data_IF_587157366383
#
_entry.id   IF_587157366383
#
_cell.length_a   1.000
_cell.length_b   1.000
_cell.length_c   1.000
_cell.angle_alpha   90.00
_cell.angle_beta   90.00
_cell.angle_gamma   90.00
#
_symmetry.space_group_name_H-M   'P 1'
#
loop_
_entity.id
_entity.type
_entity.pdbx_description
1 polymer ?
#
# COMPACT_ATOMS: atom_id res chain seq x y z
N UNK A 1 -13.93 8.06 -5.46
CA UNK A 1 -13.39 8.08 -6.55
C UNK A 1 -13.15 7.46 -8.14
N UNK A 2 -13.19 7.25 -9.22
CA UNK A 2 -13.37 6.29 -10.37
C UNK A 2 -12.91 5.02 -10.48
N UNK A 3 -13.87 4.24 -11.22
CA UNK A 3 -12.87 2.84 -11.30
C UNK A 3 -11.41 2.66 -12.71
N UNK A 4 -11.22 3.73 -13.04
CA UNK A 4 -10.17 3.63 -13.62
C UNK A 4 -9.06 4.07 -12.41
N UNK A 5 -9.73 5.40 -11.92
CA UNK A 5 -8.40 5.72 -10.38
C UNK A 5 -8.35 5.07 -9.72
N UNK A 6 -9.17 3.71 -9.64
CA UNK A 6 -9.23 2.99 -8.52
C UNK A 6 -8.15 1.76 -9.04
N UNK A 7 -8.79 1.17 -10.74
CA UNK A 7 -7.94 -0.02 -10.59
C UNK A 7 -6.33 0.42 -11.10
N UNK A 8 -6.30 1.95 -11.20
CA UNK A 8 -4.37 2.74 -11.66
C UNK A 8 -3.81 2.49 -10.44
N UNK A 9 -4.77 2.81 -9.11
CA UNK A 9 -3.95 2.67 -7.86
C UNK A 9 -3.63 1.51 -7.56
N UNK A 10 -4.77 0.35 -7.70
CA UNK A 10 -4.65 -1.21 -7.48
C UNK A 10 -3.71 -1.83 -8.07
N UNK A 11 -2.80 -0.71 -9.47
CA UNK A 11 -1.82 -1.50 -10.17
C UNK A 11 -2.33 -2.94 -11.11
N UNK A 12 -3.83 -2.03 -11.57
CA UNK A 12 -4.82 -3.67 -12.07
C UNK A 12 -5.35 -3.02 -12.93
N UNK A 13 -6.10 -3.85 -13.77
CA UNK A 13 -7.03 -3.09 -14.60
C UNK A 13 -8.50 -2.99 -14.09
N UNK A 14 -9.41 -2.15 -14.95
CA UNK A 14 -10.58 -1.81 -14.79
C UNK A 14 -11.39 -3.17 -15.29
N UNK A 15 -10.53 -4.34 -15.80
CA UNK A 15 -11.17 -5.56 -16.46
C UNK A 15 -11.28 -6.62 -14.81
N UNK A 16 -9.94 -6.51 -14.21
CA UNK A 16 -10.17 -7.32 -13.12
C UNK A 16 -11.23 -6.50 -12.17
N UNK A 17 -11.45 -5.76 -12.06
CA UNK A 17 -12.21 -4.68 -10.97
C UNK A 17 -13.57 -5.04 -10.94
N UNK A 18 -13.78 -5.32 -12.36
CA UNK A 18 -15.80 -5.95 -12.59
C UNK A 18 -15.51 -7.28 -12.66
N UNK A 19 -14.67 -7.92 -13.06
CA UNK A 19 -14.49 -10.08 -12.43
C UNK A 19 -14.69 -9.72 -11.07
N UNK A 20 -13.96 -8.69 -10.40
CA UNK A 20 -13.84 -9.28 -8.98
C UNK A 20 -15.26 -8.91 -7.95
N UNK A 21 -16.43 -7.62 -8.83
CA UNK A 21 -17.61 -7.20 -8.46
C UNK A 21 -18.25 -8.75 -9.06
N UNK A 22 -18.22 -9.15 -10.27
CA UNK A 22 -18.96 -10.34 -11.01
C UNK A 22 -18.70 -11.75 -9.78
N UNK A 23 -17.04 -11.68 -9.17
CA UNK A 23 -17.90 -12.86 -7.82
C UNK A 23 -17.84 -12.39 -6.95
N UNK A 24 -18.50 -11.43 -6.25
CA UNK A 24 -18.84 -10.73 -5.53
C UNK A 24 -17.87 -10.38 -3.93
N UNK A 25 -16.09 -10.78 -4.95
CA UNK A 25 -14.95 -10.49 -3.74
C UNK A 25 -15.06 -8.52 -3.51
N UNK A 26 -15.35 -8.03 -4.77
CA UNK A 26 -15.76 -6.50 -4.20
C UNK A 26 -16.94 -5.73 -4.26
N UNK A 27 -17.48 -5.20 -3.29
CA UNK A 27 -18.80 -4.86 -3.05
C UNK A 27 -18.98 -3.66 -4.13
N UNK A 28 -19.91 -3.36 -4.63
CA UNK A 28 -20.19 -3.00 -5.64
C UNK A 28 -21.21 -1.30 -4.79
N UNK A 29 -20.20 -0.25 -5.24
CA UNK A 29 -20.32 1.25 -4.60
C UNK A 29 -21.87 1.77 -5.21
N UNK A 30 -21.85 2.34 -4.23
CA UNK A 30 -23.41 3.85 -5.10
C UNK A 30 -22.92 4.27 -6.13
N UNK A 31 -24.24 4.50 -7.19
CA UNK A 31 -23.87 5.40 -8.15
C UNK A 31 -24.05 6.86 -7.69
N UNK A 32 -23.61 7.71 -7.70
CA UNK A 32 -23.65 9.33 -7.82
C UNK A 32 -23.73 9.82 -9.21
N UNK A 33 -25.22 9.90 -9.52
CA UNK A 33 -25.50 10.49 -10.74
C UNK A 33 -25.22 9.42 -11.83
N UNK A 34 -24.41 9.46 -13.14
CA UNK A 34 -23.95 8.79 -14.30
C UNK A 34 -23.26 7.13 -13.90
N UNK A 35 -21.87 7.95 -12.99
CA UNK A 35 -21.18 6.90 -12.67
C UNK A 35 -21.02 6.47 -11.06
N UNK A 36 -20.35 5.21 -10.77
CA UNK A 36 -20.13 4.78 -9.36
C UNK A 36 -18.84 5.24 -8.66
N UNK A 37 -18.91 5.51 -7.53
CA UNK A 37 -17.88 6.34 -6.53
C UNK A 37 -17.79 5.70 -5.85
N UNK A 38 -16.24 5.03 -6.04
CA UNK A 38 -15.27 4.59 -5.40
C UNK A 38 -14.77 5.32 -4.28
N UNK A 39 -15.20 4.34 -2.80
CA UNK A 39 -14.05 5.06 -1.52
C UNK A 39 -12.88 3.92 -1.18
N UNK A 40 -12.18 4.86 -0.29
CA UNK A 40 -10.99 4.09 0.06
C UNK A 40 -11.30 2.13 0.35
N UNK A 41 -12.38 2.34 1.34
CA UNK A 41 -12.76 1.09 1.58
C UNK A 41 -12.58 -0.21 0.33
N UNK A 42 -13.03 0.19 -0.97
CA UNK A 42 -13.21 -0.41 -2.05
C UNK A 42 -11.70 -0.73 -2.88
N UNK A 43 -10.79 0.54 -2.78
CA UNK A 43 -9.14 0.48 -2.82
C UNK A 43 -9.10 -0.31 -2.25
N UNK A 44 -8.71 -0.33 -0.68
CA UNK A 44 -8.23 -1.11 0.41
C UNK A 44 -8.63 -2.82 -0.29
N UNK A 45 -9.92 -3.08 0.00
CA UNK A 45 -10.42 -4.74 -0.45
C UNK A 45 -9.79 -4.65 -1.65
N UNK A 46 -9.89 -3.65 -2.67
CA UNK A 46 -9.66 -4.37 -4.23
C UNK A 46 -7.59 -4.75 -4.41
N UNK A 47 -6.87 -3.87 -3.52
CA UNK A 47 -5.16 -4.43 -3.33
C UNK A 47 -4.85 -5.21 -2.34
N UNK A 48 -6.40 -5.58 -1.22
CA UNK A 48 -5.92 -6.94 -0.57
C UNK A 48 -6.47 -8.06 -1.48
N UNK A 49 -7.43 -8.04 -2.44
CA UNK A 49 -7.75 -8.97 -3.41
C UNK A 49 -6.30 -9.06 -4.16
N UNK A 50 -6.12 -8.15 -4.64
CA UNK A 50 -4.70 -8.48 -5.78
C UNK A 50 -3.26 -9.22 -4.82
N UNK A 51 -3.37 -9.22 -3.58
CA UNK A 51 -1.98 -9.55 -2.62
C UNK A 51 -1.70 -10.54 -2.33
N UNK A 52 -3.09 -11.01 -1.95
CA UNK A 52 -4.04 -12.25 -1.48
C UNK A 52 -3.61 -13.22 -2.89
N UNK A 53 -4.00 -12.96 -3.97
CA UNK A 53 -4.10 -13.92 -5.52
C UNK A 53 -2.42 -13.52 -5.87
N UNK A 54 -1.41 -12.34 -5.93
CA UNK A 54 -0.45 -12.49 -6.14
C UNK A 54 0.34 -13.61 -5.02
N UNK A 55 -0.28 -13.88 -4.04
CA UNK A 55 0.51 -14.75 -2.77
C UNK A 55 0.35 -16.06 -3.52
N UNK A 56 -0.59 -16.44 -4.76
CA UNK A 56 -0.86 -17.84 -5.32
C UNK A 56 -2.04 -18.20 -4.38
N UNK A 57 -2.68 -17.67 -4.13
CA UNK A 57 -4.28 -18.26 -3.33
C UNK A 57 -5.45 -18.11 -4.64
N UNK A 58 -5.86 -19.12 -4.82
CA UNK A 58 -7.24 -19.59 -5.42
C UNK A 58 -8.36 -17.58 -4.99
N UNK A 59 -9.01 -17.80 -6.32
CA UNK A 59 -10.17 -16.76 -5.90
C UNK A 59 -10.96 -17.25 -4.89
N UNK A 60 -11.29 -18.26 -4.92
CA UNK A 60 -12.63 -19.03 -4.37
C UNK A 60 -11.97 -18.83 -2.71
N UNK A 61 -10.69 -19.22 -2.29
CA UNK A 61 -9.92 -19.27 -1.30
C UNK A 61 -9.90 -17.54 -0.57
N UNK A 62 -9.65 -16.84 -1.50
CA UNK A 62 -9.75 -15.16 -1.09
C UNK A 62 -11.24 -14.91 -0.67
N UNK A 63 -12.41 -15.15 -1.73
CA UNK A 63 -13.38 -14.82 -0.92
C UNK A 63 -14.25 -15.40 0.29
N UNK A 64 -13.59 -16.47 0.72
CA UNK A 64 -13.37 -17.33 2.08
C UNK A 64 -12.70 -16.33 3.15
N UNK A 65 -11.30 -16.20 2.82
CA UNK A 65 -11.18 -14.94 3.95
C UNK A 65 -11.63 -13.96 3.78
N UNK A 66 -11.92 -13.64 2.98
CA UNK A 66 -12.50 -11.87 2.88
C UNK A 66 -14.02 -11.96 3.63
N UNK A 67 -14.54 -12.91 3.70
CA UNK A 67 -15.93 -13.73 4.23
C UNK A 67 -15.83 -13.95 6.17
N UNK A 68 -14.85 -15.04 6.20
CA UNK A 68 -14.59 -14.92 7.57
C UNK A 68 -14.22 -14.48 8.57
N UNK A 69 -13.66 -12.75 8.01
CA UNK A 69 -12.81 -11.88 8.22
C UNK A 69 -14.23 -10.75 8.65
N UNK A 70 -15.14 -10.84 7.39
CA UNK A 70 -16.47 -10.23 7.66
C UNK A 70 -17.78 -11.14 8.67
N UNK A 71 -17.35 -12.07 8.53
CA UNK A 71 -18.60 -12.97 9.38
C UNK A 71 -18.41 -13.11 11.36
N UNK A 72 -17.13 -13.41 11.22
CA UNK A 72 -16.59 -13.73 12.56
C UNK A 72 -15.03 -12.87 12.92
N UNK A 73 -15.93 -12.23 14.09
CA UNK A 73 -14.09 -10.92 14.69
C UNK A 73 -13.65 -11.85 15.55
N UNK A 74 -13.92 -13.02 15.84
CA UNK A 74 -12.98 -14.53 16.28
C UNK A 74 -13.68 -16.06 15.93
N UNK A 75 -12.58 -16.65 15.31
CA UNK A 75 -12.57 -17.76 15.30
C UNK A 75 -12.02 -18.41 14.16
N UNK A 76 -10.96 -19.84 14.20
CA UNK A 76 -10.37 -20.36 13.11
C UNK A 76 -10.90 -21.68 12.35
N UNK A 77 -11.12 -21.88 11.68
CA UNK A 77 -11.41 -23.22 11.04
C UNK A 77 -11.03 -23.66 9.56
N UNK A 78 -10.03 -24.22 9.74
CA UNK A 78 -9.24 -25.83 8.98
C UNK A 78 -9.19 -25.86 7.27
N UNK A 79 -7.95 -25.96 7.08
CA UNK A 79 -7.81 -26.96 6.37
C UNK A 79 -8.28 -27.20 4.96
N UNK A 80 -8.44 -27.30 3.60
CA UNK A 80 -7.94 -28.69 2.61
C UNK A 80 -7.25 -28.38 1.71
N UNK A 81 -6.06 -29.27 1.21
CA UNK A 81 -6.01 -29.35 0.05
C UNK A 81 -6.45 -30.54 -0.82
N UNK A 82 -6.68 -30.45 -2.26
CA UNK A 82 -5.45 -31.18 -3.11
C UNK A 82 -5.02 -30.78 -4.95
N UNK A 83 -4.01 -31.04 -4.62
CA UNK A 83 -3.20 -31.62 -5.87
C UNK A 83 -3.96 -31.26 -7.61
N UNK A 84 -3.17 -31.22 -8.38
CA UNK A 84 -3.80 -31.18 -10.18
C UNK A 84 -3.09 -32.51 -10.86
N UNK A 85 -3.78 -32.87 -12.32
CA UNK A 85 -2.84 -33.39 -13.37
C UNK A 85 -3.27 -32.84 -14.56
N UNK A 86 -1.86 -32.63 -15.52
CA UNK A 86 -1.66 -33.08 -16.97
C UNK A 86 -1.64 -32.14 -17.89
N UNK A 87 -0.69 -32.68 -18.90
CA UNK A 87 -0.78 -32.35 -20.30
C UNK A 87 -0.90 -33.79 -21.33
N UNK A 88 -1.04 -33.53 -22.49
CA UNK A 88 0.01 -33.98 -23.32
C UNK A 88 -0.36 -33.53 -24.72
N UNK A 89 0.44 -32.89 -25.44
CA UNK A 89 1.36 -33.13 -26.55
C UNK A 89 1.16 -33.26 -27.89
N UNK A 90 1.89 -33.30 -29.18
CA UNK A 90 2.08 -33.02 -30.18
C UNK A 90 1.40 -32.76 -31.37
N UNK A 91 1.74 -32.51 -32.73
CA UNK A 91 3.12 -31.92 -33.18
C UNK A 91 2.77 -32.13 -34.73
N UNK A 92 3.54 -31.94 -36.01
CA UNK A 92 3.77 -31.98 -37.52
C UNK A 92 2.55 -30.82 -37.90
N UNK A 93 3.52 -30.35 -38.90
CA UNK A 93 4.61 -30.64 -39.82
C UNK A 93 4.97 -29.46 -40.65
N UNK A 94 6.11 -29.04 -41.37
CA UNK A 94 7.23 -27.51 -41.67
C UNK A 94 6.09 -27.41 -43.46
N UNK A 95 6.66 -26.13 -44.43
CA UNK A 95 8.03 -25.81 -44.37
C UNK A 95 8.13 -24.24 -45.14
N UNK A 96 8.92 -23.51 -44.86
CA UNK A 96 9.85 -22.18 -46.11
C UNK A 96 10.67 -21.61 -45.72
N UNK A 97 12.08 -21.57 -46.05
CA UNK A 97 13.24 -20.61 -45.70
C UNK A 97 12.96 -19.43 -47.08
N UNK A 98 13.68 -18.76 -46.11
CA UNK A 98 15.41 -18.25 -46.75
C UNK A 98 16.21 -17.44 -45.62
N UNK A 99 17.62 -18.23 -45.84
CA UNK A 99 18.63 -17.65 -44.84
C UNK A 99 19.97 -16.78 -45.72
N UNK A 100 20.54 -16.32 -45.44
CA UNK A 100 20.98 -16.40 -43.73
C UNK A 100 21.72 -14.99 -43.21
N UNK A 101 20.97 -15.76 -41.57
CA UNK A 101 21.86 -14.57 -40.72
C UNK A 101 22.74 -15.26 -39.67
N UNK A 102 23.27 -15.65 -39.23
CA UNK A 102 23.85 -16.42 -38.54
C UNK A 102 23.30 -17.59 -37.21
N UNK A 103 22.17 -18.17 -37.28
CA UNK A 103 21.18 -19.26 -36.62
C UNK A 103 21.56 -19.27 -35.27
N UNK A 104 23.11 -19.73 -35.20
CA UNK A 104 23.42 -20.09 -34.09
C UNK A 104 23.39 -18.35 -33.09
N UNK A 105 23.43 -17.58 -33.18
CA UNK A 105 22.84 -16.22 -32.71
C UNK A 105 21.83 -16.01 -32.38
N UNK A 106 20.85 -15.93 -33.01
CA UNK A 106 19.15 -15.84 -32.82
C UNK A 106 18.83 -17.36 -31.82
N UNK A 107 19.26 -18.38 -31.50
CA UNK A 107 18.98 -19.27 -31.31
C UNK A 107 19.20 -19.59 -29.67
N UNK A 108 20.87 -18.73 -29.71
CA UNK A 108 21.05 -18.77 -28.26
C UNK A 108 20.79 -17.42 -28.18
N UNK A 109 19.92 -16.68 -28.44
CA UNK A 109 19.60 -15.15 -27.80
C UNK A 109 18.69 -15.43 -27.64
N UNK A 110 17.40 -16.39 -27.76
CA UNK A 110 16.49 -16.92 -27.31
C UNK A 110 16.25 -17.78 -26.55
N UNK A 111 17.56 -18.87 -26.17
CA UNK A 111 17.54 -19.41 -25.44
C UNK A 111 17.64 -18.76 -23.67
N UNK A 112 18.77 -17.83 -23.88
CA UNK A 112 19.50 -16.68 -23.16
C UNK A 112 18.31 -15.74 -22.45
N UNK A 113 17.44 -15.58 -23.23
CA UNK A 113 16.28 -14.68 -23.08
C UNK A 113 14.68 -15.34 -22.26
N UNK A 114 15.21 -16.94 -23.08
CA UNK A 114 14.02 -17.85 -21.80
C UNK A 114 14.41 -18.23 -20.75
N UNK A 115 16.18 -18.57 -20.50
CA UNK A 115 16.72 -18.32 -19.02
C UNK A 115 16.25 -17.13 -18.12
N UNK A 116 16.53 -16.23 -18.50
CA UNK A 116 16.39 -14.48 -18.35
C UNK A 116 14.94 -14.57 -17.52
N UNK A 117 13.94 -15.32 -18.17
CA UNK A 117 12.74 -15.11 -17.83
C UNK A 117 12.47 -16.49 -16.66
N UNK A 118 13.07 -17.72 -16.88
CA UNK A 118 12.91 -18.35 -15.85
C UNK A 118 13.50 -17.88 -14.77
N UNK A 119 14.52 -17.40 -14.35
CA UNK A 119 15.42 -16.89 -13.54
C UNK A 119 14.75 -16.07 -12.81
N UNK A 120 13.96 -14.74 -13.61
CA UNK A 120 12.43 -13.98 -13.25
C UNK A 120 11.35 -14.60 -12.56
N UNK A 121 10.55 -15.64 -13.15
CA UNK A 121 9.81 -16.51 -12.52
C UNK A 121 10.52 -17.21 -10.80
N UNK A 122 11.21 -17.81 -10.72
CA UNK A 122 11.87 -18.04 -9.45
C UNK A 122 12.55 -17.32 -8.73
N UNK A 123 12.87 -15.92 -9.10
CA UNK A 123 12.71 -15.06 -7.96
C UNK A 123 11.44 -14.52 -7.70
N UNK A 124 9.89 -14.60 -8.50
CA UNK A 124 8.98 -14.62 -7.95
C UNK A 124 8.23 -15.66 -7.23
N UNK A 125 8.59 -16.96 -7.45
CA UNK A 125 8.57 -17.72 -6.84
C UNK A 125 8.76 -18.09 -5.07
N UNK A 126 10.42 -17.55 -5.02
CA UNK A 126 10.74 -17.69 -4.07
C UNK A 126 10.42 -16.33 -3.26
N UNK A 127 9.93 -15.28 -3.55
CA UNK A 127 8.98 -14.22 -3.20
C UNK A 127 7.98 -14.64 -2.46
N UNK A 128 7.09 -15.55 -3.42
CA UNK A 128 6.13 -15.68 -3.08
C UNK A 128 5.69 -16.77 -1.83
N UNK A 129 7.21 -17.57 -1.88
CA UNK A 129 7.27 -18.98 -1.06
C UNK A 129 7.61 -17.53 0.53
N UNK A 130 8.50 -16.81 0.12
CA UNK A 130 8.55 -16.45 1.65
C UNK A 130 7.85 -15.14 2.51
N UNK A 131 6.72 -15.10 1.60
CA UNK A 131 5.38 -14.12 1.73
C UNK A 131 4.74 -15.75 3.06
N UNK A 132 4.33 -16.40 1.86
CA UNK A 132 3.59 -17.66 2.58
C UNK A 132 4.25 -18.08 3.94
N UNK A 133 5.54 -18.47 4.08
CA UNK A 133 5.91 -18.55 5.18
C UNK A 133 6.07 -17.60 6.29
N UNK A 134 6.26 -16.37 6.12
CA UNK A 134 5.49 -15.24 7.08
C UNK A 134 3.80 -15.39 7.34
N UNK A 135 3.18 -15.97 6.52
CA UNK A 135 1.44 -16.23 6.74
C UNK A 135 1.22 -17.14 7.31
N UNK A 136 2.65 -17.88 7.14
CA UNK A 136 1.96 -19.67 8.07
C UNK A 136 2.74 -19.48 9.65
N UNK A 137 3.62 -18.51 9.54
CA UNK A 137 4.38 -18.38 10.92
C UNK A 137 3.38 -17.55 12.01
N UNK A 138 2.89 -16.71 11.05
CA UNK A 138 1.12 -15.41 12.23
C UNK A 138 0.09 -16.58 12.10
N UNK A 139 -0.24 -16.88 11.66
CA UNK A 139 -1.21 -18.15 11.53
C UNK A 139 -1.41 -19.43 13.04
N UNK A 140 0.08 -19.44 12.91
CA UNK A 140 0.52 -20.56 13.91
C UNK A 140 0.51 -19.91 14.91
N UNK A 141 0.88 -18.80 15.25
CA UNK A 141 0.67 -17.71 16.23
C UNK A 141 -0.31 -17.89 17.21
N UNK A 142 -1.82 -17.88 16.19
CA UNK A 142 -2.75 -17.19 16.63
C UNK A 142 -3.05 -15.71 16.05
N UNK A 143 -1.78 -15.01 15.91
CA UNK A 143 -2.30 -13.53 15.11
C UNK A 143 -2.95 -13.82 14.02
N UNK A 144 -3.68 -12.19 14.29
CA UNK A 144 -4.44 -12.31 12.65
C UNK A 144 -3.50 -12.08 11.50
N UNK A 145 -4.36 -12.71 10.28
CA UNK A 145 -3.87 -12.61 9.00
C UNK A 145 -3.07 -10.79 8.12
N UNK A 146 -2.73 -10.48 9.03
CA UNK A 146 -2.44 -8.80 8.74
C UNK A 146 -1.41 -9.04 8.27
N UNK A 147 -0.98 -8.07 7.10
CA UNK A 147 0.59 -7.90 6.77
C UNK A 147 1.55 -6.79 7.33
N UNK A 148 0.48 -6.06 8.41
CA UNK A 148 1.33 -5.60 9.26
C UNK A 148 2.42 -5.82 10.68
N UNK A 149 3.45 -5.45 11.00
CA UNK A 149 3.99 -5.98 12.18
C UNK A 149 2.82 -5.69 13.35
N UNK A 150 2.86 -6.76 14.51
CA UNK A 150 2.07 -6.48 15.55
C UNK A 150 2.44 -5.04 16.47
N UNK A 151 3.58 -4.65 16.39
CA UNK A 151 3.95 -3.30 17.14
C UNK A 151 3.25 -2.25 16.22
N UNK A 152 3.02 -2.09 15.45
CA UNK A 152 2.52 -1.37 14.27
C UNK A 152 0.83 -1.19 14.46
N UNK A 153 0.17 -2.25 14.53
CA UNK A 153 -1.19 -2.97 15.07
C UNK A 153 -1.23 -2.12 16.35
N UNK A 154 -0.55 -2.58 17.25
CA UNK A 154 -0.93 -2.42 18.88
C UNK A 154 -0.58 -0.77 18.99
N UNK A 155 0.32 0.21 18.38
CA UNK A 155 0.27 1.53 18.32
C UNK A 155 -1.01 2.11 17.49
N UNK A 156 -1.50 1.80 16.39
CA UNK A 156 -2.79 2.51 15.85
C UNK A 156 -3.75 1.75 16.69
N UNK A 157 -3.94 0.73 17.64
CA UNK A 157 -5.04 0.88 18.75
C UNK A 157 -5.00 1.80 19.60
N UNK A 158 -3.49 1.66 20.34
CA UNK A 158 -3.13 2.81 21.30
C UNK A 158 -3.77 4.27 20.73
N UNK A 159 -3.37 4.40 19.13
CA UNK A 159 -4.23 5.97 18.53
C UNK A 159 -5.46 6.13 18.74
N UNK A 160 -6.01 4.96 18.16
CA UNK A 160 -7.68 4.68 18.11
C UNK A 160 -7.99 5.13 19.46
N UNK A 161 -8.10 4.92 20.16
CA UNK A 161 -8.39 4.25 21.74
C UNK A 161 -8.21 5.92 22.64
N UNK A 162 -7.45 7.34 21.91
CA UNK A 162 -7.16 8.58 22.40
C UNK A 162 -8.24 9.02 21.74
N UNK A 163 -8.32 9.07 20.19
CA UNK A 163 -9.11 9.42 19.18
C UNK A 163 -10.72 9.46 20.05
N UNK A 164 -11.55 10.74 19.97
CA UNK A 164 -12.50 11.15 20.66
C UNK A 164 -13.49 11.18 19.65
N UNK A 165 -13.36 12.25 18.14
CA UNK A 165 -14.11 12.56 16.46
C UNK A 165 -13.81 11.22 16.45
N UNK A 166 -15.14 10.83 15.68
CA UNK A 166 -15.06 9.44 14.76
C UNK A 166 -14.84 9.89 13.25
N UNK A 167 -14.78 10.97 12.80
CA UNK A 167 -14.12 11.65 11.75
C UNK A 167 -11.94 11.33 11.87
N UNK A 168 -12.17 11.61 13.17
CA UNK A 168 -10.49 11.59 13.17
C UNK A 168 -10.10 9.91 13.21
N UNK A 169 -11.06 9.06 14.06
CA UNK A 169 -10.69 7.64 13.57
C UNK A 169 -10.76 6.78 12.31
N UNK A 170 -11.55 7.84 11.72
CA UNK A 170 -11.63 7.56 10.07
C UNK A 170 -10.27 7.90 9.17
N UNK A 171 -9.58 8.51 9.98
CA UNK A 171 -8.31 9.18 9.25
C UNK A 171 -7.59 8.72 9.79
N UNK A 172 -7.35 8.19 10.86
CA UNK A 172 -5.97 7.01 11.45
C UNK A 172 -6.13 6.02 10.48
N UNK A 173 -7.51 5.19 10.40
CA UNK A 173 -7.82 3.71 9.84
C UNK A 173 -7.17 4.41 8.49
N UNK A 174 -7.95 5.08 7.59
CA UNK A 174 -7.43 5.25 6.17
C UNK A 174 -5.30 5.17 6.34
N UNK A 175 -5.00 6.35 7.32
CA UNK A 175 -3.62 5.92 7.28
C UNK A 175 -3.33 4.24 7.73
N UNK A 176 -3.68 3.78 8.57
CA UNK A 176 -3.40 2.31 8.97
C UNK A 176 -3.17 1.54 7.56
N UNK A 177 -4.50 1.45 6.67
CA UNK A 177 -4.62 0.78 5.68
C UNK A 177 -3.74 1.35 4.69
N UNK A 178 -3.54 2.44 4.48
CA UNK A 178 -2.43 2.75 3.45
C UNK A 178 -1.40 2.44 3.65
N UNK A 179 -0.63 2.16 5.21
CA UNK A 179 0.34 1.97 5.61
C UNK A 179 0.22 0.43 5.51
N UNK A 180 -0.89 -0.55 5.54
CA UNK A 180 -1.11 -1.97 5.51
C UNK A 180 -1.02 -1.96 3.38
N UNK A 181 -1.17 -1.44 3.13
CA UNK A 181 -0.84 -1.16 1.70
C UNK A 181 0.20 -1.76 0.78
N UNK A 182 1.22 -0.73 1.81
CA UNK A 182 2.61 -0.47 1.54
C UNK A 182 3.57 -1.55 1.80
N UNK A 183 3.20 -2.05 3.51
CA UNK A 183 3.77 -2.63 3.88
C UNK A 183 3.69 -4.95 2.97
N UNK A 184 1.94 -4.61 2.38
CA UNK A 184 1.81 -5.90 1.35
C UNK A 184 3.17 -5.71 0.11
N UNK A 185 2.99 -4.51 -0.24
CA UNK A 185 3.55 -4.73 -1.67
C UNK A 185 5.58 -5.21 -1.55
N UNK A 186 5.98 -5.05 -0.05
CA UNK A 186 6.92 -5.90 -0.21
C UNK A 186 7.89 -5.01 0.05
N UNK A 187 7.52 -3.57 -0.58
CA UNK A 187 8.55 -2.12 -0.25
C UNK A 187 9.08 -1.75 1.13
N UNK A 188 8.38 -2.24 2.14
CA UNK A 188 8.42 -1.78 3.95
C UNK A 188 9.11 -3.45 4.76
N UNK A 189 10.31 -3.10 5.30
CA UNK A 189 11.23 -3.89 6.03
C UNK A 189 10.05 -3.63 7.42
N UNK A 190 9.76 -5.02 8.08
CA UNK A 190 9.57 -5.20 8.94
C UNK A 190 9.52 -4.89 10.22
N UNK A 191 11.36 -5.25 10.42
CA UNK A 191 11.70 -5.05 11.54
C UNK A 191 12.38 -3.81 11.92
N UNK A 192 12.24 -2.86 10.94
CA UNK A 192 12.49 -1.60 11.25
C UNK A 192 11.63 -0.64 11.70
N UNK A 193 10.49 -1.07 11.53
CA UNK A 193 9.20 -0.58 11.81
C UNK A 193 9.35 -0.59 13.53
N UNK A 194 9.11 -2.00 13.68
CA UNK A 194 9.12 -2.18 15.28
C UNK A 194 10.11 -1.27 16.07
N UNK A 195 11.50 -1.13 15.93
CA UNK A 195 12.62 0.01 16.31
C UNK A 195 12.15 1.36 16.33
N UNK A 196 11.59 1.78 15.23
CA UNK A 196 10.91 3.61 14.71
C UNK A 196 9.60 3.88 15.98
N UNK A 197 8.87 2.54 16.25
CA UNK A 197 7.76 2.69 17.13
C UNK A 197 8.21 2.89 18.42
N UNK A 198 8.54 2.32 18.58
CA UNK A 198 9.32 1.84 20.00
C UNK A 198 10.03 3.70 20.79
N UNK A 199 10.61 4.37 19.56
CA UNK A 199 10.92 5.47 20.09
C UNK A 199 9.53 6.53 20.25
N UNK A 200 8.61 6.50 20.17
CA UNK A 200 7.43 7.37 20.54
C UNK A 200 6.91 6.74 21.81
N UNK A 201 6.93 8.00 22.58
CA UNK A 201 6.65 7.69 24.36
C UNK A 201 4.96 7.91 24.15
N UNK A 202 4.80 7.81 25.27
CA UNK A 202 3.44 8.35 25.71
C UNK A 202 2.57 9.27 25.31
N UNK A 203 3.54 10.27 25.91
CA UNK A 203 3.00 11.80 25.92
C UNK A 203 2.85 12.53 24.31
N UNK A 204 4.39 11.65 23.63
CA UNK A 204 3.83 12.16 21.75
C UNK A 204 2.81 11.03 21.05
N UNK A 205 2.59 10.23 21.53
CA UNK A 205 1.21 9.63 21.15
C UNK A 205 0.27 10.45 21.36
N UNK A 206 -0.39 11.27 22.98
CA UNK A 206 -1.35 12.01 22.68
C UNK A 206 -1.10 13.18 22.43
N UNK A 207 -0.12 13.56 21.84
CA UNK A 207 0.04 14.44 21.02
C UNK A 207 -0.34 14.36 19.56
N UNK A 208 0.09 13.31 19.06
CA UNK A 208 -0.33 12.34 17.70
C UNK A 208 -1.99 12.33 17.61
N UNK A 209 -2.56 11.88 18.64
CA UNK A 209 -4.01 12.12 18.59
C UNK A 209 -4.74 13.49 18.42
N UNK A 210 -4.17 14.15 19.17
CA UNK A 210 -4.55 15.68 19.41
C UNK A 210 -4.36 16.01 18.03
N UNK A 211 -3.36 15.90 17.04
CA UNK A 211 -2.84 16.44 15.99
C UNK A 211 -3.69 15.71 14.46
N UNK A 212 -4.41 14.65 14.72
CA UNK A 212 -5.10 14.71 14.14
C UNK A 212 -6.72 14.53 14.15
N UNK A 213 -7.20 14.78 15.71
CA UNK A 213 -8.55 15.76 15.80
C UNK A 213 -8.38 17.25 15.03
N UNK A 214 -7.50 17.78 15.29
CA UNK A 214 -7.47 19.11 14.49
C UNK A 214 -6.91 19.09 13.29
N UNK A 215 -6.28 17.91 12.55
CA UNK A 215 -6.09 17.86 10.99
C UNK A 215 -7.80 17.41 10.39
N UNK A 216 -8.92 16.47 11.31
CA UNK A 216 -10.01 16.32 11.09
C UNK A 216 -10.91 17.61 11.49
N UNK A 217 -10.39 18.39 12.03
CA UNK A 217 -11.27 19.50 12.71
C UNK A 217 -11.40 20.72 11.38
N UNK A 218 -10.08 20.61 10.35
CA UNK A 218 -10.19 20.93 9.39
C UNK A 218 -11.03 20.92 8.27
N UNK A 219 -11.37 19.76 8.09
CA UNK A 219 -12.77 19.25 7.02
C UNK A 219 -13.58 20.52 6.99
N UNK A 220 -13.70 20.91 5.88
CA UNK A 220 -15.17 22.13 4.91
C UNK A 220 -14.76 23.27 5.73
N UNK A 221 -13.73 23.72 6.24
CA UNK A 221 -13.59 25.06 6.83
C UNK A 221 -13.44 25.87 4.94
N UNK A 222 -13.35 27.28 4.96
CA UNK A 222 -12.61 27.86 3.84
C UNK A 222 -11.39 28.18 3.78
N UNK A 223 -11.11 27.69 2.77
CA UNK A 223 -9.58 28.15 2.31
C UNK A 223 -9.41 29.69 2.50
N UNK A 224 -10.01 30.49 2.32
CA UNK A 224 -10.46 32.18 2.02
C UNK A 224 -10.10 32.67 3.37
N UNK A 225 -10.69 32.17 4.23
CA UNK A 225 -10.81 32.42 5.48
C UNK A 225 -9.25 32.25 6.56
N UNK A 226 -8.99 34.13 6.83
CA UNK A 226 -7.85 34.11 7.13
C UNK A 226 -7.02 33.13 8.42
N UNK A 227 -8.70 33.10 9.19
CA UNK A 227 -8.43 31.90 10.83
C UNK A 227 -7.98 30.61 10.51
N UNK A 228 -8.45 30.08 8.95
CA UNK A 228 -8.59 28.72 8.46
C UNK A 228 -7.01 28.49 8.07
N UNK A 229 -6.29 29.57 7.43
CA UNK A 229 -5.24 29.58 7.03
C UNK A 229 -3.98 29.73 8.47
N UNK A 230 -4.41 30.65 9.26
CA UNK A 230 -3.53 30.62 10.81
C UNK A 230 -3.81 29.12 10.74
N UNK A 231 -4.53 28.31 11.75
CA UNK A 231 -5.08 26.88 12.01
C UNK A 231 -4.02 25.99 10.76
N UNK A 232 -4.19 26.06 9.58
CA UNK A 232 -3.40 25.25 8.81
C UNK A 232 -2.04 25.25 8.90
N UNK A 233 -1.57 26.54 9.02
CA UNK A 233 -0.10 26.43 9.32
C UNK A 233 0.22 26.13 11.13
N UNK A 234 -0.56 26.22 11.75
CA UNK A 234 -0.25 25.71 13.35
C UNK A 234 -0.53 24.81 13.31
N UNK A 235 -1.35 23.84 12.36
CA UNK A 235 -1.06 22.26 12.45
C UNK A 235 -0.31 21.87 11.46
N UNK A 236 0.51 22.41 10.41
CA UNK A 236 1.91 22.04 9.84
C UNK A 236 2.99 22.11 10.37
N UNK A 237 3.31 23.19 11.52
CA UNK A 237 4.40 23.54 11.80
C UNK A 237 4.37 22.42 13.50
N UNK A 238 3.40 21.83 13.88
CA UNK A 238 3.39 20.78 15.24
C UNK A 238 3.31 19.86 14.68
N UNK A 239 2.73 19.29 13.54
CA UNK A 239 3.06 18.15 12.40
C UNK A 239 4.82 17.66 12.06
N UNK A 240 4.64 18.94 11.44
CA UNK A 240 6.75 19.42 11.49
C UNK A 240 7.15 18.86 12.56
N UNK A 241 6.76 19.56 13.76
CA UNK A 241 8.27 19.87 14.53
C UNK A 241 8.05 18.50 15.24
N UNK A 242 7.09 17.53 15.27
CA UNK A 242 7.08 16.01 16.01
C UNK A 242 7.65 15.06 14.67
N UNK A 243 7.43 15.33 13.32
CA UNK A 243 8.71 14.53 12.52
C UNK A 243 9.96 14.92 12.71
N UNK A 244 10.18 16.19 12.87
CA UNK A 244 11.46 16.73 13.22
C UNK A 244 12.51 16.04 13.90
N UNK A 245 11.86 15.88 15.23
CA UNK A 245 12.39 14.84 16.85
C UNK A 245 12.66 13.58 16.14
N UNK A 246 11.73 12.72 15.41
CA UNK A 246 11.92 11.83 14.62
C UNK A 246 12.88 11.53 13.22
N UNK A 247 12.53 12.50 13.03
CA UNK A 247 13.39 12.59 11.56
C UNK A 247 14.75 11.42 11.30
N UNK A 248 15.58 11.35 12.02
CA UNK A 248 16.49 10.41 12.08
C UNK A 248 16.33 9.03 11.59
N UNK A 249 14.84 8.58 12.68
CA UNK A 249 13.88 7.14 12.58
C UNK A 249 13.84 7.37 11.11
N UNK A 250 13.01 8.14 10.91
CA UNK A 250 12.52 8.18 9.44
C UNK A 250 13.64 8.04 8.07
N UNK A 251 14.37 8.50 8.63
CA UNK A 251 16.16 8.47 7.31
C UNK A 251 16.07 7.09 7.76
N UNK A 252 16.28 6.62 8.98
CA UNK A 252 17.18 5.09 8.34
C UNK A 252 16.06 3.98 8.18
N UNK A 253 14.62 4.57 8.36
CA UNK A 253 13.58 3.27 7.57
C UNK A 253 13.86 3.39 5.83
N UNK A 254 13.54 5.06 5.79
CA UNK A 254 13.75 4.94 4.48
C UNK A 254 14.92 4.46 3.46
N UNK A 255 16.25 4.16 4.29
CA UNK A 255 17.08 3.95 3.47
C UNK A 255 17.45 2.40 3.73
N UNK A 256 16.12 1.78 4.78
CA UNK A 256 16.01 0.14 4.07
C UNK A 256 15.40 -0.25 2.90
N UNK A 257 14.44 0.64 2.30
CA UNK A 257 13.80 0.87 1.64
C UNK A 257 14.70 -0.01 0.11
N UNK A 258 14.27 -1.05 -1.01
CA UNK A 258 14.86 -1.10 -2.11
C UNK A 258 15.58 0.04 -2.66
N UNK A 259 16.89 0.21 -2.96
CA UNK A 259 17.55 1.23 -3.57
C UNK A 259 17.99 2.32 -2.61
N UNK A 260 17.73 1.94 -1.40
CA UNK A 260 18.22 2.85 -0.27
C UNK A 260 17.44 4.42 -0.22
N UNK A 261 16.37 4.41 -0.95
CA UNK A 261 16.06 5.89 -0.48
C UNK A 261 14.23 5.93 -1.19
N UNK A 262 13.17 6.82 -0.67
CA UNK A 262 11.73 6.47 -1.42
C UNK A 262 11.87 6.79 -2.87
N UNK A 263 11.53 5.79 -3.78
CA UNK A 263 11.67 5.87 -5.19
C UNK A 263 10.36 7.01 -5.98
N UNK A 264 10.44 7.48 -7.05
CA UNK A 264 9.60 7.94 -7.85
C UNK A 264 8.01 6.89 -7.77
N UNK A 265 8.07 5.15 -7.90
CA UNK A 265 7.72 4.33 -7.61
C UNK A 265 6.70 4.10 -6.98
N UNK A 266 6.87 4.25 -5.17
CA UNK A 266 6.55 4.38 -4.09
C UNK A 266 5.51 5.40 -4.19
N UNK A 267 6.25 6.68 -4.24
CA UNK A 267 5.77 8.04 -4.41
C UNK A 267 4.02 7.97 -5.18
N UNK A 268 4.43 7.70 -6.54
CA UNK A 268 3.29 7.43 -7.18
C UNK A 268 2.22 6.80 -6.96
N UNK A 269 2.14 5.74 -5.97
CA UNK A 269 1.43 4.71 -4.72
C UNK A 269 1.28 5.44 -3.67
N UNK A 270 2.13 5.89 -3.04
CA UNK A 270 1.70 6.33 -1.88
C UNK A 270 0.80 7.86 -1.71
N UNK A 271 1.56 8.80 -2.67
CA UNK A 271 1.12 10.20 -2.81
C UNK A 271 -0.59 9.87 -3.25
N UNK A 272 -0.48 8.72 -3.77
CA UNK A 272 -2.51 9.16 -4.76
C UNK A 272 -2.85 8.65 -3.32
N UNK A 273 -2.55 7.36 -3.00
CA UNK A 273 -3.41 6.99 -1.33
C UNK A 273 -3.70 8.15 -0.23
N UNK A 274 -2.59 9.19 -0.35
CA UNK A 274 -2.70 10.23 0.60
C UNK A 274 -3.75 10.78 -0.07
N UNK A 275 -3.98 11.36 -1.61
CA UNK A 275 -4.87 12.19 -1.98
C UNK A 275 -6.39 10.79 -1.67
N UNK A 276 -6.60 10.50 -1.82
CA UNK A 276 -7.88 9.61 -1.55
C UNK A 276 -8.25 9.19 -0.29
N UNK A 277 -7.16 9.68 0.68
CA UNK A 277 -7.21 9.06 2.21
C UNK A 277 -7.89 10.69 2.94
N UNK A 278 -7.25 11.95 1.92
CA UNK A 278 -7.49 13.24 1.92
C UNK A 278 -8.31 13.72 1.49
N UNK A 279 -9.51 13.68 0.78
CA UNK A 279 -10.26 14.27 -0.09
C UNK A 279 -10.33 15.53 0.05
N UNK A 280 -10.53 16.29 1.13
CA UNK A 280 -10.48 17.75 1.76
C UNK A 280 -9.63 18.51 0.89
N UNK A 281 -9.81 19.43 0.36
CA UNK A 281 -8.69 20.49 0.09
C UNK A 281 -8.20 21.08 1.20
N UNK A 282 -8.50 21.62 2.31
CA UNK A 282 -7.79 22.35 3.53
C UNK A 282 -6.40 20.94 4.06
N UNK A 283 -7.00 19.85 3.95
CA UNK A 283 -6.25 18.90 4.47
C UNK A 283 -5.66 18.28 3.54
N UNK A 284 -5.44 18.15 1.83
CA UNK A 284 -4.52 18.23 1.07
C UNK A 284 -3.42 19.20 1.26
N UNK A 285 -3.71 21.48 1.34
CA UNK A 285 -2.59 21.87 2.08
C UNK A 285 -2.13 21.47 3.17
N UNK A 286 -2.38 20.67 4.23
CA UNK A 286 -1.38 20.59 5.11
C UNK A 286 -0.49 19.58 4.89
N UNK A 287 -1.01 18.78 3.86
CA UNK A 287 -0.04 17.63 3.48
C UNK A 287 0.79 17.71 2.84
N UNK A 288 0.77 18.77 1.79
CA UNK A 288 1.48 19.24 0.57
C UNK A 288 3.01 20.17 1.46
N UNK A 289 2.25 20.89 2.37
CA UNK A 289 3.48 21.84 2.96
C UNK A 289 4.13 20.74 4.00
N UNK A 290 3.33 19.79 4.56
CA UNK A 290 4.45 18.60 5.42
C UNK A 290 5.86 18.21 4.37
N UNK A 291 4.70 18.23 3.19
CA UNK A 291 5.91 17.15 2.06
C UNK A 291 7.01 18.12 1.54
N UNK A 292 6.74 19.05 1.15
CA UNK A 292 7.31 20.75 0.90
C UNK A 292 8.39 20.92 1.93
N UNK A 293 8.48 20.80 3.77
CA UNK A 293 9.36 20.72 4.28
C UNK A 293 10.13 19.46 4.39
N UNK A 294 9.69 18.59 4.28
CA UNK A 294 10.50 17.34 3.54
C UNK A 294 11.72 17.19 2.84
N UNK A 295 11.08 17.98 1.44
CA UNK A 295 11.80 18.04 0.39
C UNK A 295 13.19 18.74 0.61
N UNK A 296 12.79 19.99 1.66
CA UNK A 296 13.63 20.87 2.01
C UNK A 296 14.53 20.69 2.86
N UNK A 297 14.26 19.46 3.99
CA UNK A 297 15.31 19.23 5.00
C UNK A 297 16.07 18.80 4.76
N UNK A 298 17.45 18.71 5.26
CA UNK A 298 18.70 18.12 4.77
C UNK A 298 19.20 16.69 5.49
N UNK A 299 18.16 16.16 6.46
CA UNK A 299 18.80 15.04 6.61
C UNK A 299 18.03 14.10 5.78
N UNK A 300 16.80 14.63 5.40
CA UNK A 300 15.60 13.88 4.40
C UNK A 300 15.96 14.09 2.95
N UNK A 301 16.64 14.77 2.55
CA UNK A 301 16.93 15.17 1.21
C UNK A 301 17.92 13.52 0.38
N UNK A 302 18.77 13.50 1.40
CA UNK A 302 19.33 11.91 0.53
C UNK A 302 19.00 10.99 0.39
N UNK A 303 17.49 10.58 1.59
CA UNK A 303 16.67 9.49 0.97
C UNK A 303 15.19 9.73 0.34
N UNK A 304 15.55 10.78 -0.32
CA UNK A 304 13.96 11.11 -1.54
C UNK A 304 14.48 11.33 -2.96
N UNK A 305 14.47 10.51 -3.67
CA UNK A 305 14.52 10.54 -5.00
C UNK A 305 14.35 12.18 -6.03
N UNK A 306 15.53 12.48 -6.43
CA UNK A 306 15.87 13.70 -7.23
C UNK A 306 13.89 14.53 -7.54
N UNK A 307 13.12 13.22 -8.08
CA UNK A 307 12.26 13.59 -9.26
C UNK A 307 11.04 13.95 -8.06
N UNK A 308 11.13 12.73 -6.76
CA UNK A 308 10.19 12.71 -5.93
C UNK A 308 10.09 14.31 -5.26
N UNK A 309 11.30 15.06 -4.71
CA UNK A 309 11.68 15.97 -4.32
C UNK A 309 11.33 17.18 -4.73
N UNK A 310 11.45 17.27 -6.44
CA UNK A 310 11.08 18.57 -7.18
C UNK A 310 9.91 18.16 -7.22
N UNK A 311 8.98 17.39 -7.17
CA UNK A 311 7.43 17.35 -7.40
C UNK A 311 6.75 17.93 -5.85
N UNK A 312 6.96 17.18 -4.95
CA UNK A 312 7.43 17.73 -3.29
C UNK A 312 7.38 19.30 -3.07
N UNK A 313 8.47 20.07 -3.39
CA UNK A 313 9.19 21.24 -4.04
C UNK A 313 7.38 22.14 -4.68
N UNK A 314 7.10 21.28 -5.19
CA UNK A 314 6.56 22.34 -6.38
C UNK A 314 4.46 21.97 -6.43
N UNK A 315 4.39 20.83 -6.10
CA UNK A 315 3.17 20.27 -5.70
C UNK A 315 2.18 21.65 -4.89
#
# INVERSE_FOLDING_TARGET
MRVKEMADLAGTTTRAVRHYHALGLLPVPATRGMQRDYGFEHLARLLRIRWLSESGLSLERIAQILDDEAAHPTRPTRSAEPTPPARPTRSADSPAAPLPSRPEDTTLADLRATRTEIDRRIDELLHQRRRIDQLIAKASSGERLSPLPSSLETFYSDLEQRLTSPGAVRILRNKQHAMTLLAGTGLFPTTTIDLALDDFDTAERDVMADLFERFNALKGLDLRDPRTDDLRRGLTADLWGLLERHKQVSHDLLRTLPGGRFSARLWSTYGLLLRVAYPDPLQQAVVRDLLALMAADPTLIDVLDPTVRQEWLHA
#
